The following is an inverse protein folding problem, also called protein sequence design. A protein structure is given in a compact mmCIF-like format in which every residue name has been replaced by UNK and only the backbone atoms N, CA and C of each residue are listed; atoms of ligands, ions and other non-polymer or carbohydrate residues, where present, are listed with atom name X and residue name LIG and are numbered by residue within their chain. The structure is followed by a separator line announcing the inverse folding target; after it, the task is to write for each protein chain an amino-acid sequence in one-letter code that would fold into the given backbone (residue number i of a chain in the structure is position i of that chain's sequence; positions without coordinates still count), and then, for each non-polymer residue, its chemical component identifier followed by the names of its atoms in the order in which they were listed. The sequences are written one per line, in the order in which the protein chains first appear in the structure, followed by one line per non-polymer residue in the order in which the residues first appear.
data_IF_736435064738
#
_entry.id   IF_736435064738
#
_cell.length_a   1.000
_cell.length_b   1.000
_cell.length_c   1.000
_cell.angle_alpha   90.00
_cell.angle_beta   90.00
_cell.angle_gamma   90.00
#
_symmetry.space_group_name_H-M   'P 1'
#
loop_
_entity.id
_entity.type
_entity.pdbx_description
1 polymer ?
#
# COMPACT_ATOMS: atom_id res chain seq x y z
N UNK A 1 -19.07 7.12 -4.90
CA UNK A 1 -17.82 7.22 -4.98
C UNK A 1 -17.37 6.68 -6.51
N UNK A 2 -17.03 6.82 -7.22
CA UNK A 2 -16.87 6.85 -8.32
C UNK A 2 -14.96 5.82 -8.03
N UNK A 3 -15.02 4.44 -8.39
CA UNK A 3 -13.70 4.22 -8.36
C UNK A 3 -13.61 3.24 -9.56
N UNK A 4 -12.07 2.82 -9.94
CA UNK A 4 -11.79 2.05 -11.22
C UNK A 4 -11.64 0.96 -10.24
N UNK A 5 -12.94 0.15 -10.75
CA UNK A 5 -13.24 -1.50 -10.13
C UNK A 5 -12.25 -2.37 -10.82
N UNK A 6 -11.42 -2.81 -11.52
CA UNK A 6 -10.03 -3.30 -11.82
C UNK A 6 -9.34 -3.04 -10.70
N UNK A 7 -9.02 -1.85 -9.86
CA UNK A 7 -7.33 -1.59 -9.06
C UNK A 7 -8.48 -1.85 -7.61
N UNK A 8 -9.22 -1.97 -7.42
CA UNK A 8 -10.05 -1.57 -5.75
C UNK A 8 -9.40 -2.00 -4.77
N UNK A 9 -8.46 -2.75 -4.79
CA UNK A 9 -7.44 -3.17 -3.89
C UNK A 9 -6.15 -2.44 -3.65
N UNK A 10 -5.94 -1.23 -4.51
CA UNK A 10 -5.12 -0.09 -4.36
C UNK A 10 -5.87 0.56 -3.99
N UNK A 11 -6.48 0.81 -2.51
CA UNK A 11 -7.09 2.07 -1.50
C UNK A 11 -6.30 2.27 -0.24
N UNK A 12 -5.69 3.77 0.02
CA UNK A 12 -4.91 3.79 1.47
C UNK A 12 -5.77 4.74 1.96
N UNK A 13 -5.61 5.03 3.49
CA UNK A 13 -5.90 6.02 4.21
C UNK A 13 -5.10 6.71 4.44
N UNK A 14 -4.94 8.11 4.55
CA UNK A 14 -4.30 9.07 4.83
C UNK A 14 -4.79 9.98 5.77
N UNK A 15 -4.78 9.89 7.08
CA UNK A 15 -5.98 10.50 8.30
C UNK A 15 -7.50 10.40 7.79
N UNK A 16 -8.10 11.60 7.96
CA UNK A 16 -9.41 11.73 7.51
C UNK A 16 -9.47 11.55 5.29
N UNK A 17 -8.04 11.22 4.82
CA UNK A 17 -8.44 11.10 3.56
C UNK A 17 -9.02 9.87 2.62
N UNK A 18 -9.31 9.46 1.78
CA UNK A 18 -9.15 8.02 1.47
C UNK A 18 -8.39 8.21 -0.18
N UNK A 19 -7.68 7.91 -0.48
CA UNK A 19 -6.70 7.73 -1.97
C UNK A 19 -6.78 6.81 -2.36
N UNK A 20 -7.36 6.82 -3.78
CA UNK A 20 -7.81 5.45 -4.55
C UNK A 20 -7.09 5.68 -6.07
N UNK A 21 -7.18 4.65 -7.29
CA UNK A 21 -6.99 4.79 -9.04
C UNK A 21 -7.74 5.83 -9.21
N UNK A 22 -7.56 6.83 -9.87
CA UNK A 22 -8.91 7.34 -10.57
C UNK A 22 -9.59 6.31 -11.35
N UNK A 23 -10.84 6.95 -11.20
CA UNK A 23 -11.94 5.98 -12.35
C UNK A 23 -11.46 5.90 -13.96
N UNK A 24 -10.80 7.17 -14.45
CA UNK A 24 -11.35 7.36 -15.58
C UNK A 24 -9.49 6.70 -16.35
N UNK A 25 -8.25 6.78 -15.24
CA UNK A 25 -7.51 6.78 -15.60
C UNK A 25 -6.46 6.17 -14.46
N UNK A 26 -6.11 4.57 -14.79
CA UNK A 26 -6.01 4.52 -13.57
C UNK A 26 -4.05 4.35 -13.49
N UNK A 27 -3.43 5.04 -14.42
CA UNK A 27 -2.14 5.82 -13.92
C UNK A 27 -2.34 6.91 -13.17
N UNK A 28 -3.23 7.22 -13.23
CA UNK A 28 -3.58 8.56 -11.87
C UNK A 28 -4.15 7.94 -10.58
N UNK A 29 -4.28 9.05 -9.79
CA UNK A 29 -5.02 8.42 -8.77
C UNK A 29 -5.87 10.14 -8.19
N UNK A 30 -7.33 9.74 -7.45
CA UNK A 30 -7.82 10.48 -6.50
C UNK A 30 -7.79 10.24 -5.34
N UNK A 31 -8.32 11.79 -4.79
CA UNK A 31 -8.12 11.77 -3.62
C UNK A 31 -9.48 12.51 -2.93
N UNK A 32 -10.33 11.75 -2.12
CA UNK A 32 -11.63 12.19 -1.39
C UNK A 32 -11.29 12.46 0.16
N UNK A 33 -12.05 13.57 0.97
CA UNK A 33 -11.76 14.12 2.14
C UNK A 33 -13.38 13.14 3.05
N UNK A 34 -13.10 12.28 3.92
CA UNK A 34 -14.33 11.91 4.72
C UNK A 34 -14.73 12.74 5.50
N UNK A 35 -16.24 13.51 5.72
CA UNK A 35 -16.58 14.00 7.01
C UNK A 35 -17.45 13.26 7.29
N UNK A 36 -17.51 13.66 8.77
CA UNK A 36 -18.14 12.72 9.94
C UNK A 36 -19.05 13.37 10.85
N UNK A 37 -19.04 14.98 10.83
CA UNK A 37 -19.50 15.90 11.62
C UNK A 37 -20.83 15.60 12.35
N UNK A 38 -21.74 14.91 11.10
CA UNK A 38 -23.24 15.28 11.10
C UNK A 38 -24.05 14.40 9.76
N UNK A 39 -22.80 13.84 8.97
CA UNK A 39 -23.44 12.81 7.75
C UNK A 39 -22.26 12.11 7.05
N UNK A 40 -22.24 10.68 6.25
CA UNK A 40 -21.16 10.31 5.97
C UNK A 40 -20.91 11.28 4.28
N UNK A 41 -20.64 12.53 4.44
CA UNK A 41 -20.14 13.44 3.31
C UNK A 41 -19.04 12.80 2.85
N UNK A 42 -18.25 12.69 1.52
CA UNK A 42 -17.32 12.03 0.97
C UNK A 42 -17.59 12.95 -0.55
N UNK A 43 -16.45 13.86 0.12
CA UNK A 43 -15.68 15.21 -1.11
C UNK A 43 -14.79 14.53 -1.81
N UNK A 44 -14.72 14.46 -3.13
CA UNK A 44 -13.25 14.37 -4.31
C UNK A 44 -12.83 16.40 -4.25
N UNK A 45 -11.17 15.81 -3.39
CA UNK A 45 -10.30 17.16 -3.27
C UNK A 45 -9.33 17.19 -4.38
N UNK A 46 -8.87 15.98 -4.52
CA UNK A 46 -7.74 15.87 -5.85
C UNK A 46 -8.53 15.08 -6.78
N UNK A 47 -8.78 15.40 -8.54
CA UNK A 47 -9.22 14.29 -9.46
C UNK A 47 -7.99 14.44 -9.58
N UNK A 48 -8.22 13.17 -10.51
CA UNK A 48 -7.07 12.09 -11.75
C UNK A 48 -5.29 12.97 -11.74
N UNK A 49 -4.87 12.98 -10.54
CA UNK A 49 -3.52 13.30 -10.51
C UNK A 49 -2.64 12.68 -11.07
N UNK A 50 -1.70 12.84 -11.89
CA UNK A 50 -1.25 12.36 -12.57
C UNK A 50 0.59 12.49 -12.07
N UNK A 51 0.72 11.55 -11.63
CA UNK A 51 2.25 11.23 -10.40
C UNK A 51 3.50 11.61 -11.25
N UNK A 52 3.75 10.96 -13.06
CA UNK A 52 4.52 11.01 -14.04
C UNK A 52 4.80 12.53 -13.95
N UNK A 53 3.62 13.09 -13.75
CA UNK A 53 3.86 15.10 -14.71
C UNK A 53 5.50 15.29 -13.37
N UNK A 54 5.45 15.01 -11.87
CA UNK A 54 6.12 15.33 -11.18
C UNK A 54 7.59 14.87 -11.62
N UNK A 55 8.03 13.89 -12.04
CA UNK A 55 9.09 13.08 -12.66
C UNK A 55 9.66 13.62 -13.24
N UNK A 56 8.75 13.98 -14.81
CA UNK A 56 9.35 14.44 -15.65
C UNK A 56 9.64 16.18 -16.00
N UNK A 57 8.80 16.88 -14.85
CA UNK A 57 8.94 18.46 -15.14
C UNK A 57 9.89 18.42 -13.94
N UNK A 58 11.15 17.57 -13.51
CA UNK A 58 12.42 18.10 -12.71
C UNK A 58 13.52 17.98 -14.11
N UNK A 59 13.10 17.33 -15.04
CA UNK A 59 14.25 16.87 -15.84
C UNK A 59 14.55 15.96 -15.66
N UNK A 60 14.41 14.76 -14.83
CA UNK A 60 15.28 13.43 -14.22
C UNK A 60 14.79 12.76 -15.32
N UNK A 61 14.70 12.66 -16.84
CA UNK A 61 14.83 11.47 -17.46
C UNK A 61 15.85 11.50 -18.29
N UNK A 62 16.84 10.50 -19.06
CA UNK A 62 17.25 9.65 -19.44
C UNK A 62 16.22 9.24 -20.67
N UNK A 63 16.25 9.89 -21.65
CA UNK A 63 15.49 9.16 -22.98
C UNK A 63 15.18 8.17 -23.57
N UNK A 64 15.04 6.93 -22.62
CA UNK A 64 15.07 5.42 -22.73
C UNK A 64 13.57 5.55 -23.51
N UNK A 65 13.81 5.93 -24.90
CA UNK A 65 12.62 5.33 -26.06
C UNK A 65 11.22 4.49 -25.51
N UNK A 66 10.28 4.81 -24.53
CA UNK A 66 9.26 3.62 -23.94
C UNK A 66 8.32 4.72 -23.51
N UNK A 67 7.03 4.73 -23.48
CA UNK A 67 5.77 5.52 -23.01
C UNK A 67 6.14 6.04 -22.06
N UNK A 68 5.33 7.57 -22.59
CA UNK A 68 5.68 8.90 -21.80
C UNK A 68 4.66 8.26 -20.86
N UNK A 69 4.86 7.29 -20.12
CA UNK A 69 3.56 7.32 -18.87
C UNK A 69 4.34 5.90 -17.93
N UNK A 70 4.04 6.04 -16.61
CA UNK A 70 4.57 5.23 -15.58
C UNK A 70 3.42 3.62 -15.68
N UNK A 71 2.61 3.67 -16.75
CA UNK A 71 2.19 2.89 -16.47
C UNK A 71 0.56 2.87 -15.06
N UNK A 72 0.04 1.97 -15.08
CA UNK A 72 -0.99 1.12 -14.26
C UNK A 72 -0.34 1.74 -12.73
N UNK A 73 -1.40 2.02 -11.88
CA UNK A 73 -1.07 1.83 -10.13
C UNK A 73 -1.20 0.67 -9.29
N UNK A 74 -0.14 0.19 -9.28
CA UNK A 74 -0.39 -1.32 -8.72
C UNK A 74 -0.33 -1.66 -7.66
N UNK A 75 0.36 -0.52 -6.86
CA UNK A 75 0.36 -0.77 -5.15
C UNK A 75 0.34 0.44 -4.78
N UNK A 76 -0.34 1.16 -3.72
CA UNK A 76 -0.44 2.30 -2.52
C UNK A 76 0.22 1.68 -1.60
N UNK A 77 1.04 2.63 -0.48
CA UNK A 77 1.31 2.68 0.66
C UNK A 77 0.97 3.85 1.45
N UNK A 78 0.87 3.87 2.55
CA UNK A 78 1.20 5.21 3.19
C UNK A 78 2.47 5.28 4.64
N UNK A 79 3.06 5.87 4.74
CA UNK A 79 4.23 5.58 5.93
C UNK A 79 4.64 7.32 6.20
N UNK A 80 4.15 7.60 7.51
CA UNK A 80 4.51 8.81 8.25
C UNK A 80 4.22 10.10 7.22
N UNK A 81 2.58 9.49 6.47
CA UNK A 81 2.13 10.77 6.18
C UNK A 81 2.55 10.78 4.42
N UNK A 82 3.39 10.20 4.12
CA UNK A 82 3.95 10.44 2.62
C UNK A 82 3.23 9.14 1.87
N UNK A 83 2.44 9.16 1.15
CA UNK A 83 2.19 8.45 -0.12
C UNK A 83 3.02 7.92 -0.80
N UNK A 84 3.35 6.68 -0.75
CA UNK A 84 4.24 5.77 -1.87
C UNK A 84 3.16 4.91 -2.49
N UNK A 85 3.68 5.51 -4.12
CA UNK A 85 2.76 5.10 -4.81
C UNK A 85 3.76 3.62 -6.17
N UNK A 86 3.35 2.66 -6.33
CA UNK A 86 3.84 2.05 -7.02
C UNK A 86 3.53 1.58 -8.28
N UNK A 87 4.27 1.30 -9.44
CA UNK A 87 3.65 1.41 -11.08
C UNK A 87 3.82 0.33 -11.59
N UNK A 88 3.16 -0.19 -12.72
CA UNK A 88 3.12 -1.17 -14.02
C UNK A 88 4.72 -0.71 -14.06
N UNK A 89 5.40 0.39 -14.87
CA UNK A 89 7.06 0.76 -14.95
C UNK A 89 7.70 -0.29 -14.46
N UNK A 90 7.81 -0.36 -12.99
CA UNK A 90 8.70 -0.58 -11.95
C UNK A 90 9.11 0.90 -10.81
N UNK A 91 8.47 1.81 -11.58
CA UNK A 91 8.64 3.12 -10.56
C UNK A 91 7.58 3.16 -9.13
N UNK A 92 8.56 3.60 -8.06
CA UNK A 92 7.95 3.99 -6.58
C UNK A 92 8.19 5.78 -6.93
N UNK A 93 7.25 6.35 -6.53
CA UNK A 93 6.96 7.43 -6.09
C UNK A 93 6.49 7.87 -4.86
N UNK A 94 7.31 8.33 -3.84
CA UNK A 94 7.02 9.03 -2.70
C UNK A 94 6.18 10.42 -2.61
N UNK A 95 5.60 10.77 -2.27
CA UNK A 95 4.66 12.01 -2.55
C UNK A 95 4.32 12.47 -0.94
N UNK A 96 4.18 13.88 -0.85
CA UNK A 96 3.65 14.11 0.24
C UNK A 96 2.84 15.43 -0.25
N UNK A 97 1.52 14.93 0.82
CA UNK A 97 0.42 15.88 0.27
C UNK A 97 -0.26 16.49 0.88
N UNK A 98 -0.12 17.82 0.90
CA UNK A 98 -0.38 19.29 1.85
C UNK A 98 -1.65 19.41 1.53
N UNK A 99 -2.40 19.70 2.83
CA UNK A 99 -3.60 19.89 2.58
C UNK A 99 -4.18 21.01 3.97
N UNK A 100 -3.26 21.98 3.47
CA UNK A 100 -3.07 23.11 4.23
C UNK A 100 -4.87 23.68 4.35
N UNK A 101 -5.19 23.96 6.16
CA UNK A 101 -6.24 24.68 6.22
C UNK A 101 -6.71 25.72 5.43
N UNK A 102 -7.95 26.27 5.27
CA UNK A 102 -8.35 26.91 4.99
C UNK A 102 -8.10 28.70 5.47
N UNK A 103 -8.21 29.72 4.96
CA UNK A 103 -7.03 30.94 5.21
C UNK A 103 -8.78 31.59 5.56
N UNK A 104 -8.86 32.36 7.23
CA UNK A 104 -10.31 32.91 7.55
C UNK A 104 -9.24 34.52 7.74
N UNK A 105 -9.86 35.20 6.65
CA UNK A 105 -9.27 36.79 6.71
C UNK A 105 -10.47 37.28 7.24
N UNK A 106 -10.66 37.57 8.71
CA UNK A 106 -11.51 38.80 9.22
C UNK A 106 -11.33 40.13 8.96
N UNK A 107 -11.76 40.95 8.24
CA UNK A 107 -11.57 42.00 7.57
C UNK A 107 -12.39 42.74 8.83
N UNK A 108 -11.98 43.96 9.69
CA UNK A 108 -12.39 44.96 10.39
C UNK A 108 -12.55 46.09 9.88
N UNK A 109 -13.87 46.61 9.75
CA UNK A 109 -14.54 47.40 8.77
C UNK A 109 -14.04 48.81 9.90
N UNK A 110 -12.91 49.63 9.74
CA UNK A 110 -12.61 51.11 10.43
C UNK A 110 -13.14 52.11 9.84
N UNK A 111 -14.79 51.93 9.46
CA UNK A 111 -15.53 52.95 9.90
C UNK A 111 -15.87 53.38 11.41
N UNK A 112 -15.60 54.81 11.45
CA UNK A 112 -16.44 55.21 12.71
C UNK A 112 -17.82 54.69 12.99
N UNK A 113 -18.26 53.65 13.40
CA UNK A 113 -19.68 53.28 13.67
C UNK A 113 -20.29 54.08 14.97
N UNK A 114 -21.16 54.74 15.04
CA UNK A 114 -21.52 55.67 15.99
C UNK A 114 -22.81 54.69 16.86
N UNK A 115 -22.54 53.70 17.03
CA UNK A 115 -23.19 52.67 18.04
C UNK A 115 -22.79 51.40 18.67
N UNK A 116 -22.97 51.23 19.46
CA UNK A 116 -22.36 50.12 20.16
C UNK A 116 -23.14 48.34 19.30
N UNK A 117 -24.22 48.61 18.52
CA UNK A 117 -24.78 47.71 17.73
C UNK A 117 -24.49 47.46 16.50
N UNK A 118 -24.10 48.51 15.45
CA UNK A 118 -23.59 48.68 14.28
C UNK A 118 -22.26 47.67 14.54
N UNK A 119 -21.35 47.60 15.39
CA UNK A 119 -20.08 47.44 14.92
C UNK A 119 -19.97 45.75 14.99
N UNK A 120 -21.12 44.90 16.02
CA UNK A 120 -20.75 43.25 15.94
C UNK A 120 -21.65 43.52 14.32
N UNK A 121 -22.23 43.63 13.45
CA UNK A 121 -22.89 43.53 12.24
C UNK A 121 -21.85 43.43 11.47
N UNK A 122 -20.61 43.71 10.84
CA UNK A 122 -19.96 44.60 10.01
C UNK A 122 -18.78 43.78 9.97
N UNK A 123 -18.48 42.36 10.25
CA UNK A 123 -16.84 41.65 10.48
C UNK A 123 -17.21 40.57 8.89
N UNK A 124 -16.91 41.25 7.61
CA UNK A 124 -16.88 40.30 6.69
C UNK A 124 -15.88 39.63 6.97
N UNK A 125 -16.16 38.13 6.71
CA UNK A 125 -15.01 36.85 6.98
C UNK A 125 -15.10 36.38 5.23
N UNK A 126 -13.95 36.33 5.27
CA UNK A 126 -13.21 36.17 3.63
C UNK A 126 -12.57 34.55 4.24
N UNK A 127 -13.12 33.42 3.27
CA UNK A 127 -12.58 32.13 3.45
C UNK A 127 -11.84 31.89 2.37
N UNK A 128 -10.61 32.04 2.16
CA UNK A 128 -9.70 31.38 0.99
C UNK A 128 -9.45 29.82 1.57
N UNK A 129 -9.93 28.98 0.16
CA UNK A 129 -9.50 27.87 0.20
C UNK A 129 -8.50 27.51 -0.25
N UNK A 130 -7.49 26.96 -0.05
CA UNK A 130 -6.26 26.55 -0.95
C UNK A 130 -6.44 24.97 -1.53
N UNK A 131 -6.49 24.67 -2.49
CA UNK A 131 -6.21 23.78 -3.13
C UNK A 131 -4.96 22.53 -2.67
N UNK A 132 -5.32 21.55 -2.46
CA UNK A 132 -4.00 20.54 -1.80
C UNK A 132 -3.03 20.76 -2.46
N UNK A 133 -1.82 20.83 -2.23
CA UNK A 133 -0.38 20.31 -2.38
C UNK A 133 0.27 19.25 -3.31
N UNK A 134 0.53 18.60 -3.83
CA UNK A 134 1.13 17.50 -4.20
C UNK A 134 2.43 17.65 -4.54
N UNK A 135 3.47 17.07 -3.59
CA UNK A 135 5.16 17.52 -3.84
C UNK A 135 5.73 15.83 -4.06
N UNK A 136 6.77 15.66 -4.98
CA UNK A 136 7.75 14.50 -5.06
C UNK A 136 8.30 14.74 -3.41
N UNK A 137 8.66 13.66 -3.21
CA UNK A 137 9.78 13.80 -2.19
C UNK A 137 10.53 12.60 -2.77
N UNK A 138 10.59 11.49 -3.00
CA UNK A 138 11.71 10.67 -3.58
C UNK A 138 10.93 9.72 -5.11
N UNK A 139 11.75 9.08 -5.63
CA UNK A 139 11.72 8.78 -7.02
C UNK A 139 12.46 7.35 -7.33
N UNK A 140 12.29 6.35 -7.07
CA UNK A 140 13.33 4.85 -6.81
C UNK A 140 12.61 4.10 -8.19
N UNK A 141 13.56 3.68 -9.27
CA UNK A 141 13.03 3.14 -10.67
C UNK A 141 13.85 1.76 -10.66
N UNK A 142 13.97 1.26 -9.61
CA UNK A 142 15.16 0.19 -9.73
C UNK A 142 14.59 -0.90 -10.21
N UNK A 143 13.34 -1.27 -9.99
CA UNK A 143 12.72 -2.39 -10.58
C UNK A 143 12.04 -2.08 -11.88
N UNK A 144 12.25 -1.10 -12.70
CA UNK A 144 11.84 -0.76 -13.97
C UNK A 144 12.19 -1.93 -14.75
N UNK A 145 11.64 -2.97 -15.90
CA UNK A 145 10.44 -1.96 -16.56
C UNK A 145 9.61 -3.14 -16.00
N UNK A 146 9.82 -3.73 -14.80
CA UNK A 146 8.86 -4.84 -13.65
C UNK A 146 7.88 -4.42 -12.84
N UNK A 147 6.57 -4.41 -13.07
CA UNK A 147 5.44 -4.44 -11.93
C UNK A 147 6.02 -4.11 -10.20
N UNK A 148 6.10 -2.85 -9.71
CA UNK A 148 5.78 -3.45 -8.23
C UNK A 148 4.63 -3.73 -7.88
N UNK A 149 4.63 -5.04 -7.09
CA UNK A 149 3.44 -5.61 -6.65
C UNK A 149 3.21 -6.10 -5.19
N UNK A 150 3.57 -5.38 -4.65
CA UNK A 150 4.03 -5.72 -2.91
C UNK A 150 4.48 -4.32 -2.58
N UNK A 151 4.11 -4.24 -1.29
CA UNK A 151 5.14 -2.87 -0.48
C UNK A 151 4.96 -3.07 0.84
N UNK A 152 5.70 -2.88 1.66
CA UNK A 152 5.94 -3.13 3.17
C UNK A 152 6.69 -2.00 3.57
N UNK A 153 6.98 -2.03 4.64
CA UNK A 153 7.59 -0.73 5.62
C UNK A 153 8.17 -1.42 7.38
N UNK A 154 9.34 -1.20 7.44
CA UNK A 154 10.28 -1.66 8.54
C UNK A 154 11.15 -0.40 8.73
N UNK A 155 10.68 0.18 9.90
CA UNK A 155 11.72 1.62 10.47
C UNK A 155 11.52 2.58 10.14
N UNK A 156 11.07 3.16 9.40
CA UNK A 156 10.25 4.17 8.22
C UNK A 156 10.72 4.06 6.77
N UNK A 157 11.80 3.17 6.68
CA UNK A 157 11.77 2.67 5.13
C UNK A 157 11.18 1.42 4.37
N UNK A 158 10.88 2.06 3.16
CA UNK A 158 10.00 1.26 2.59
C UNK A 158 10.68 0.57 1.68
N UNK A 159 9.89 -1.03 1.94
CA UNK A 159 10.42 -1.97 1.01
C UNK A 159 9.42 -2.15 0.48
N UNK A 160 9.99 -2.53 -1.48
CA UNK A 160 9.16 -2.91 -2.62
C UNK A 160 9.64 -4.13 -3.02
N UNK A 161 8.39 -5.03 -3.38
CA UNK A 161 8.39 -6.00 -4.60
C UNK A 161 8.34 -5.92 -5.61
N UNK A 162 8.65 -6.82 -6.94
CA UNK A 162 8.35 -6.49 -8.25
C UNK A 162 8.01 -8.09 -8.57
N UNK A 163 7.73 -7.67 -10.05
CA UNK A 163 7.26 -9.41 -10.49
C UNK A 163 8.26 -10.06 -10.70
N UNK A 164 9.63 -9.93 -10.47
CA UNK A 164 10.85 -10.32 -10.98
C UNK A 164 11.51 -10.94 -9.03
N UNK A 165 12.89 -10.71 -9.12
CA UNK A 165 12.94 -11.55 -7.83
C UNK A 165 13.98 -9.95 -7.31
N UNK A 166 13.92 -9.34 -7.59
CA UNK A 166 14.61 -7.87 -7.03
C UNK A 166 13.24 -7.50 -5.69
N UNK A 167 13.98 -7.33 -4.66
CA UNK A 167 13.21 -6.38 -3.15
C UNK A 167 14.13 -5.25 -3.11
N UNK A 168 13.65 -4.20 -3.00
CA UNK A 168 14.40 -2.79 -2.87
C UNK A 168 14.12 -2.44 -1.44
N UNK A 169 14.91 -1.94 -0.59
CA UNK A 169 14.75 -1.55 1.07
C UNK A 169 15.57 0.15 0.76
N UNK A 170 14.65 0.95 0.31
CA UNK A 170 14.69 2.52 -0.53
C UNK A 170 15.38 2.20 -1.82
N UNK A 171 16.31 3.21 -2.07
CA UNK A 171 17.47 2.53 -3.02
C UNK A 171 18.60 1.39 -3.05
N UNK A 172 18.41 0.88 -2.26
CA UNK A 172 19.41 -0.01 -1.79
C UNK A 172 18.50 -1.98 -2.52
N UNK A 173 19.08 -2.57 -3.48
CA UNK A 173 18.87 -4.09 -3.73
C UNK A 173 19.40 -5.44 -3.10
N UNK A 174 18.11 -6.39 -2.41
CA UNK A 174 18.44 -7.75 -2.58
C UNK A 174 17.72 -8.57 -4.04
N UNK A 175 18.56 -9.18 -4.63
CA UNK A 175 18.34 -10.58 -5.35
C UNK A 175 17.82 -11.43 -5.20
N UNK A 176 16.54 -12.52 -4.46
CA UNK A 176 16.24 -13.34 -3.98
C UNK A 176 16.33 -14.43 -4.69
N UNK A 177 15.68 -15.72 -4.43
CA UNK A 177 15.97 -17.03 -5.18
C UNK A 177 14.58 -17.26 -5.45
N UNK A 178 13.43 -16.04 -5.86
CA UNK A 178 12.13 -16.70 -6.47
C UNK A 178 11.95 -15.62 -6.85
N UNK A 179 11.05 -15.40 -7.71
CA UNK A 179 10.22 -14.30 -8.75
C UNK A 179 8.81 -14.18 -8.39
N UNK A 180 8.10 -12.92 -8.52
CA UNK A 180 6.53 -12.70 -8.25
C UNK A 180 6.29 -12.11 -6.63
N UNK A 181 7.24 -11.28 -6.47
CA UNK A 181 7.05 -10.68 -4.97
C UNK A 181 5.80 -10.68 -4.55
N UNK A 182 4.69 -11.37 -4.20
CA UNK A 182 3.34 -11.31 -3.58
C UNK A 182 3.03 -10.42 -2.38
N UNK A 183 4.02 -10.77 -1.08
CA UNK A 183 3.62 -10.33 0.05
C UNK A 183 4.82 -10.28 0.62
N UNK A 184 5.18 -8.90 1.63
CA UNK A 184 6.23 -8.77 2.23
C UNK A 184 5.87 -8.16 3.23
N UNK A 185 6.23 -8.94 4.72
CA UNK A 185 6.00 -8.75 5.62
C UNK A 185 7.19 -9.20 7.01
N UNK A 186 7.34 -7.69 7.28
CA UNK A 186 8.98 -7.78 8.32
C UNK A 186 8.27 -7.87 9.76
N UNK A 187 8.68 -9.02 10.06
CA UNK A 187 8.39 -9.06 12.03
C UNK A 187 9.32 -8.52 12.72
N UNK A 188 9.39 -9.18 13.83
CA UNK A 188 10.62 -8.77 14.86
C UNK A 188 12.06 -9.80 14.64
N UNK A 189 12.18 -10.60 13.59
CA UNK A 189 12.96 -11.58 13.74
C UNK A 189 13.73 -11.33 12.38
N UNK A 190 12.69 -11.74 11.10
CA UNK A 190 12.83 -11.44 10.06
C UNK A 190 11.86 -11.28 9.20
N UNK A 191 12.42 -10.85 7.99
CA UNK A 191 11.50 -10.01 6.73
C UNK A 191 11.06 -11.84 5.81
N UNK A 192 9.70 -11.72 5.98
CA UNK A 192 8.57 -12.85 5.31
C UNK A 192 8.55 -12.19 3.93
N UNK A 193 9.11 -13.47 2.80
CA UNK A 193 8.70 -12.82 1.64
C UNK A 193 7.77 -14.24 0.90
N UNK A 194 7.08 -14.26 0.49
CA UNK A 194 5.78 -14.68 0.00
C UNK A 194 5.62 -14.69 -1.43
N UNK A 195 5.52 -15.47 -2.38
CA UNK A 195 5.90 -15.58 -3.68
C UNK A 195 4.72 -15.75 -4.02
N UNK A 196 4.01 -15.92 -5.45
CA UNK A 196 2.83 -16.13 -6.18
C UNK A 196 2.96 -17.71 -6.69
N UNK A 197 4.36 -18.11 -6.53
CA UNK A 197 3.94 -19.38 -6.48
C UNK A 197 3.89 -20.69 -5.42
N UNK A 198 3.53 -19.98 -4.34
CA UNK A 198 3.15 -20.51 -3.28
C UNK A 198 4.28 -20.85 -2.22
N UNK A 199 5.47 -20.04 -2.39
CA UNK A 199 6.83 -20.43 -1.44
C UNK A 199 6.63 -19.11 -0.94
N UNK A 200 7.29 -19.45 0.65
CA UNK A 200 7.30 -18.51 1.75
C UNK A 200 8.92 -18.50 2.09
N UNK A 201 9.83 -17.43 2.21
CA UNK A 201 11.13 -17.47 2.13
C UNK A 201 10.75 -16.61 3.35
N UNK A 202 11.45 -16.43 4.55
CA UNK A 202 12.15 -16.06 5.54
C UNK A 202 13.52 -15.33 5.94
N UNK A 203 14.34 -14.36 5.67
CA UNK A 203 15.22 -13.87 5.70
C UNK A 203 15.42 -12.83 6.73
N UNK A 204 16.92 -12.91 7.33
CA UNK A 204 17.77 -12.66 8.36
C UNK A 204 18.88 -12.62 7.91
N UNK A 205 19.26 -10.43 8.03
CA UNK A 205 20.64 -10.37 7.62
C UNK A 205 21.14 -10.93 6.27
N UNK A 206 19.95 -10.49 5.04
CA UNK A 206 20.30 -10.56 3.82
C UNK A 206 20.23 -12.31 3.30
N UNK A 207 19.74 -13.36 4.56
CA UNK A 207 19.99 -14.45 3.81
C UNK A 207 19.01 -15.33 4.67
N UNK A 208 18.60 -16.09 3.39
CA UNK A 208 17.57 -16.95 3.58
C UNK A 208 17.40 -18.17 4.45
N UNK A 209 16.98 -17.92 5.50
CA UNK A 209 17.00 -18.70 7.31
C UNK A 209 15.76 -19.91 6.58
N UNK A 210 14.77 -19.52 6.01
CA UNK A 210 14.85 -20.78 6.13
C UNK A 210 13.35 -20.49 4.54
N UNK A 211 12.66 -21.83 4.45
CA UNK A 211 11.73 -21.73 2.86
C UNK A 211 10.42 -22.58 3.36
N UNK A 212 9.28 -22.43 3.13
CA UNK A 212 8.05 -23.04 3.49
C UNK A 212 6.90 -23.17 1.95
N UNK A 213 6.64 -24.36 1.66
CA UNK A 213 5.67 -24.27 0.31
C UNK A 213 4.75 -25.56 1.03
N UNK A 214 3.81 -25.15 0.29
CA UNK A 214 1.90 -25.70 0.31
C UNK A 214 1.71 -26.22 -0.99
N UNK A 215 2.25 -27.75 -0.87
CA UNK A 215 1.63 -28.18 -1.98
C UNK A 215 -0.27 -28.67 -2.29
N UNK A 216 -0.63 -28.70 -3.20
CA UNK A 216 -1.63 -28.88 -3.84
C UNK A 216 -2.09 -30.80 -3.12
N UNK A 217 -2.92 -30.63 -2.50
CA UNK A 217 -3.83 -32.05 -1.89
C UNK A 217 -3.80 -33.18 -3.50
N UNK A 218 -3.50 -34.01 -3.45
CA UNK A 218 -3.17 -35.09 -4.53
C UNK A 218 -4.32 -36.21 -4.10
N UNK A 219 -5.22 -36.33 -4.71
CA UNK A 219 -5.67 -37.66 -4.77
C UNK A 219 -4.86 -38.68 -5.72
N UNK A 220 -4.04 -39.80 -5.18
CA UNK A 220 -3.37 -40.54 -5.84
C UNK A 220 -4.66 -41.61 -7.00
N UNK A 221 -4.32 -40.67 -8.54
CA UNK A 221 -4.90 -41.19 -9.51
C UNK A 221 -4.44 -43.01 -9.80
N UNK A 222 -5.48 -44.01 -9.87
CA UNK A 222 -4.91 -45.79 -9.75
C UNK A 222 -4.32 -45.38 -11.33
N UNK A 223 -3.59 -46.88 -11.77
CA UNK A 223 -3.39 -46.78 -12.87
C UNK A 223 -3.86 -46.90 -13.99
N UNK A 224 -5.20 -46.96 -14.00
CA UNK A 224 -6.31 -47.03 -14.84
C UNK A 224 -6.96 -45.88 -15.32
N UNK A 225 -6.63 -44.77 -14.97
CA UNK A 225 -7.10 -43.21 -15.26
C UNK A 225 -5.95 -42.35 -15.91
N UNK A 226 -4.43 -42.99 -16.27
CA UNK A 226 -3.18 -41.97 -16.76
C UNK A 226 -3.84 -41.49 -18.16
N UNK A 227 -4.25 -41.93 -19.02
CA UNK A 227 -5.17 -41.45 -20.34
C UNK A 227 -5.73 -40.02 -20.03
N UNK A 228 -6.15 -39.84 -19.31
CA UNK A 228 -7.57 -38.26 -18.94
C UNK A 228 -6.83 -37.08 -18.36
N UNK A 229 -6.13 -37.58 -17.46
CA UNK A 229 -5.49 -36.11 -16.31
C UNK A 229 -4.97 -34.81 -17.14
N UNK A 230 -5.07 -33.83 -17.18
CA UNK A 230 -4.55 -32.60 -18.19
C UNK A 230 -4.24 -32.35 -16.45
N UNK A 231 -2.39 -32.96 -16.27
CA UNK A 231 -1.38 -32.43 -14.85
C UNK A 231 -1.54 -30.86 -15.23
N UNK A 232 -2.31 -30.72 -14.13
CA UNK A 232 -1.85 -29.39 -13.83
C UNK A 232 -0.16 -28.76 -13.20
N UNK A 233 0.37 -28.15 -14.09
CA UNK A 233 2.16 -28.16 -13.66
C UNK A 233 2.48 -27.62 -12.86
N UNK A 234 1.75 -26.26 -12.04
CA UNK A 234 1.69 -26.12 -10.55
C UNK A 234 1.54 -27.50 -10.01
N UNK A 235 2.37 -27.78 -8.80
CA UNK A 235 1.92 -28.04 -7.47
C UNK A 235 1.96 -27.54 -6.27
N UNK A 236 1.98 -26.52 -6.55
CA UNK A 236 1.82 -25.55 -5.38
C UNK A 236 0.80 -24.56 -5.42
N UNK A 237 -0.04 -24.50 -4.22
CA UNK A 237 -1.13 -23.40 -4.30
C UNK A 237 -0.90 -21.90 -3.95
N UNK A 238 -1.22 -21.06 -5.15
CA UNK A 238 -0.32 -19.63 -4.96
C UNK A 238 -0.95 -19.14 -3.90
N UNK A 239 0.05 -17.90 -3.31
CA UNK A 239 -0.24 -17.46 -2.43
C UNK A 239 -0.71 -15.94 -2.51
N UNK A 240 -1.91 -15.69 -1.71
CA UNK A 240 -2.57 -14.38 -2.25
C UNK A 240 -1.92 -13.31 -1.24
N UNK A 241 -1.93 -13.37 0.19
CA UNK A 241 -1.86 -12.72 1.14
C UNK A 241 -1.31 -12.88 2.47
N UNK A 242 -0.15 -12.02 3.33
CA UNK A 242 0.42 -12.75 4.35
C UNK A 242 -0.22 -11.39 5.11
N UNK A 243 -0.18 -11.65 6.25
CA UNK A 243 -0.25 -10.73 7.52
C UNK A 243 0.22 -10.96 9.18
N UNK A 244 0.98 -10.20 10.16
CA UNK A 244 0.92 -10.99 11.72
C UNK A 244 0.50 -10.18 12.41
N UNK A 245 -0.23 -10.69 13.16
CA UNK A 245 -0.77 -10.06 14.50
C UNK A 245 0.82 -10.14 15.38
N UNK A 246 0.61 -8.72 15.76
CA UNK A 246 1.78 -8.16 16.79
C UNK A 246 1.33 -8.64 18.32
N UNK A 247 2.17 -9.27 18.95
CA UNK A 247 2.43 -9.69 19.56
C UNK A 247 1.09 -8.47 20.78
N UNK A 248 0.21 -8.89 21.32
CA UNK A 248 -0.71 -8.34 22.29
C UNK A 248 0.18 -8.31 23.82
N UNK A 249 0.44 -7.07 24.29
CA UNK A 249 1.33 -7.62 26.13
C UNK A 249 -0.02 -7.58 26.58
N UNK A 250 -0.71 -8.57 27.13
CA UNK A 250 -1.62 -8.50 28.00
C UNK A 250 -1.78 -8.60 29.25
N UNK A 251 -1.74 -8.23 29.85
CA UNK A 251 -1.80 -7.54 31.18
C UNK A 251 -3.02 -8.45 31.80
N UNK A 252 -2.56 -9.47 32.93
CA UNK A 252 -2.76 -10.59 32.87
C UNK A 252 -4.60 -10.51 33.60
N UNK A 253 -5.34 -11.34 32.52
CA UNK A 253 -6.65 -11.87 33.15
C UNK A 253 -7.19 -13.26 32.56
N UNK A 254 -6.97 -14.50 33.88
CA UNK A 254 -8.34 -15.43 33.61
C UNK A 254 -7.29 -16.65 33.59
N UNK A 255 -7.33 -17.51 33.75
CA UNK A 255 -7.07 -19.11 34.46
C UNK A 255 -7.87 -20.30 33.40
N UNK A 256 -7.78 -19.83 31.99
CA UNK A 256 -7.79 -20.92 30.82
C UNK A 256 -7.16 -21.10 30.08
N UNK A 257 -6.65 -22.67 30.05
CA UNK A 257 -5.36 -23.12 29.91
C UNK A 257 -4.58 -23.46 28.52
N UNK A 258 -5.69 -23.19 27.41
CA UNK A 258 -5.66 -23.52 25.66
C UNK A 258 -5.07 -22.25 25.29
N UNK A 259 -5.99 -21.05 25.65
CA UNK A 259 -5.47 -19.49 24.80
C UNK A 259 -4.17 -19.30 25.28
N UNK A 260 -3.45 -19.29 26.13
CA UNK A 260 -2.13 -18.89 26.37
C UNK A 260 -1.14 -18.93 25.71
N UNK A 261 -1.00 -20.12 24.82
CA UNK A 261 0.22 -20.62 24.58
C UNK A 261 0.55 -19.84 23.07
N UNK A 262 -0.67 -19.76 22.66
CA UNK A 262 -1.12 -18.53 21.57
C UNK A 262 -0.61 -17.30 21.69
N UNK A 263 -0.90 -16.55 22.87
CA UNK A 263 -0.64 -15.06 22.96
C UNK A 263 0.93 -14.35 22.97
N UNK A 264 1.16 -15.65 23.26
CA UNK A 264 3.16 -14.79 23.53
C UNK A 264 3.36 -14.69 22.05
N UNK A 265 3.19 -15.60 21.05
CA UNK A 265 4.60 -15.90 20.41
C UNK A 265 3.52 -14.67 18.66
N UNK A 266 4.45 -14.31 17.74
CA UNK A 266 4.04 -13.99 16.43
C UNK A 266 3.25 -14.48 15.58
N UNK A 267 1.95 -14.63 15.40
CA UNK A 267 1.50 -15.50 14.28
C UNK A 267 1.25 -14.48 12.90
N UNK A 268 1.91 -15.63 12.41
CA UNK A 268 1.21 -15.37 10.81
C UNK A 268 0.69 -15.70 9.42
N UNK A 269 -0.88 -15.12 9.52
CA UNK A 269 -1.43 -15.96 8.80
C UNK A 269 -1.21 -15.52 7.20
N UNK A 270 -1.46 -16.83 6.60
CA UNK A 270 -1.25 -16.75 4.88
C UNK A 270 -2.02 -17.18 4.12
N UNK A 271 -2.79 -16.80 3.57
CA UNK A 271 -3.85 -17.09 2.56
C UNK A 271 -3.76 -17.02 1.43
N UNK A 272 -4.56 -18.15 0.84
CA UNK A 272 -3.88 -18.95 -0.17
C UNK A 272 -4.76 -18.74 -1.88
N UNK A 273 -4.50 -19.22 -2.88
CA UNK A 273 -5.53 -19.11 -3.89
C UNK A 273 -6.95 -19.76 -3.90
N UNK A 274 -7.20 -20.84 -3.23
CA UNK A 274 -7.80 -22.16 -3.09
C UNK A 274 -8.80 -21.38 -1.53
N UNK A 275 -8.60 -20.98 -0.84
CA UNK A 275 -9.38 -20.12 0.12
C UNK A 275 -8.90 -20.62 1.01
N UNK A 276 -7.80 -21.09 1.33
CA UNK A 276 -7.55 -21.69 2.79
C UNK A 276 -6.17 -20.33 3.65
N UNK A 277 -6.34 -20.96 4.44
CA UNK A 277 -5.52 -19.71 5.57
C UNK A 277 -4.91 -20.85 6.30
N UNK A 278 -3.34 -20.53 6.67
CA UNK A 278 -2.28 -21.31 7.24
C UNK A 278 -2.33 -20.34 8.30
N UNK A 279 -1.71 -20.55 9.86
CA UNK A 279 -1.19 -20.23 10.79
C UNK A 279 0.27 -20.16 10.96
N UNK A 280 1.21 -19.81 10.84
CA UNK A 280 2.26 -20.15 10.93
C UNK A 280 3.11 -19.46 12.45
N UNK A 281 3.51 -20.09 13.42
CA UNK A 281 4.44 -19.48 14.58
C UNK A 281 5.63 -19.17 13.95
N UNK A 282 6.33 -17.79 13.72
CA UNK A 282 7.51 -17.63 13.57
C UNK A 282 8.41 -17.56 15.08
N UNK A 283 9.41 -18.45 14.77
CA UNK A 283 10.13 -18.87 16.46
C UNK A 283 11.33 -18.36 15.71
#
# INVERSE_FOLDING_TARGET
MPVNSLNFSNVVMLKNYLITPATTDANNFDVYQLDHKDSYEITRVITSFNGYKLVNNNGITDDYGGRNDLGIIMKMLVIDNILYVGYESGDLLALNIDFEPPIIITKANDAPSTGKLSAFLKQSKTVINRDPKITLVDHINIHAPNPIISLSHSNNHIIAGSTTNKLSLDHDILKLNNSGIQSILPTHKVLLIGYWNGIIEGYSDNQCVFTNKRQLPRVNILDSNKGNAKQENSLLVKLTFMVSRDKIESKAVSKYSIKQKFTDQELVFVGFEDGTIYVYIVS
#
